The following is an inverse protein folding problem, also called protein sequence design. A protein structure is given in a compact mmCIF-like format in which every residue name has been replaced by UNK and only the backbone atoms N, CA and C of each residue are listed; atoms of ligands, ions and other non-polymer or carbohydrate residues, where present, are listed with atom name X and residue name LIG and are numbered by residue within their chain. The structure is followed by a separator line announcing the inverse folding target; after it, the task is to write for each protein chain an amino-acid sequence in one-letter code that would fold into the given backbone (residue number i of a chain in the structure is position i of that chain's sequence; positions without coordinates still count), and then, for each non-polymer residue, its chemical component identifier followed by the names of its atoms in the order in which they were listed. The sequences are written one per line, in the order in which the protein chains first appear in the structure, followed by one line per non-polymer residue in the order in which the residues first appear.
data_IF_711255164950
#
_entry.id   IF_711255164950
#
_cell.length_a   1.000
_cell.length_b   1.000
_cell.length_c   1.000
_cell.angle_alpha   90.00
_cell.angle_beta   90.00
_cell.angle_gamma   90.00
#
_symmetry.space_group_name_H-M   'P 1'
#
loop_
_entity.id
_entity.type
_entity.pdbx_description
1 polymer ?
#
# COMPACT_ATOMS: atom_id res chain seq x y z
N UNK A 1 -22.53 3.40 -9.51
CA UNK A 1 -22.65 5.23 -9.01
C UNK A 1 -23.79 5.42 -10.22
N UNK A 2 -24.85 4.50 -10.99
CA UNK A 2 -25.79 5.18 -11.66
C UNK A 2 -26.97 5.23 -10.88
N UNK A 3 -26.96 4.82 -10.04
CA UNK A 3 -28.22 5.52 -8.57
C UNK A 3 -27.49 6.48 -7.57
N UNK A 4 -28.25 7.50 -7.94
CA UNK A 4 -27.73 9.17 -7.60
C UNK A 4 -25.98 8.95 -6.88
N UNK A 5 -25.20 8.51 -7.63
CA UNK A 5 -23.63 8.95 -7.27
C UNK A 5 -23.19 8.34 -6.18
N UNK A 6 -23.99 7.28 -5.44
CA UNK A 6 -23.62 6.82 -4.22
C UNK A 6 -22.11 6.48 -4.27
N UNK A 7 -21.27 7.46 -3.69
CA UNK A 7 -19.93 7.95 -3.65
C UNK A 7 -19.42 7.10 -2.22
N UNK A 8 -20.12 7.33 -1.22
CA UNK A 8 -19.99 6.71 -0.08
C UNK A 8 -19.80 4.85 0.19
N UNK A 9 -21.08 4.36 -0.36
CA UNK A 9 -20.89 3.06 -0.96
C UNK A 9 -19.53 2.56 -1.65
N UNK A 10 -19.68 3.32 -2.88
CA UNK A 10 -18.45 2.85 -3.77
C UNK A 10 -17.11 2.91 -3.10
N UNK A 11 -17.10 3.44 -2.02
CA UNK A 11 -15.59 3.47 -1.58
C UNK A 11 -15.62 2.81 -0.48
N UNK A 12 -16.55 2.84 0.66
CA UNK A 12 -16.66 1.97 1.64
C UNK A 12 -16.67 0.51 1.33
N UNK A 13 -17.68 -0.53 0.35
CA UNK A 13 -17.64 -1.44 0.32
C UNK A 13 -16.84 -1.76 -1.29
N UNK A 14 -17.36 -0.97 -2.54
CA UNK A 14 -16.71 -1.42 -3.54
C UNK A 14 -15.36 -1.57 -3.95
N UNK A 15 -15.15 -0.35 -3.62
CA UNK A 15 -13.18 -0.14 -3.74
C UNK A 15 -12.16 -1.00 -2.64
N UNK A 16 -13.20 -1.22 -1.53
CA UNK A 16 -12.51 -2.02 -0.04
C UNK A 16 -12.21 -3.46 -1.33
N UNK A 17 -13.50 -3.64 -1.72
CA UNK A 17 -13.87 -5.37 -2.35
C UNK A 17 -12.62 -5.88 -3.02
N UNK A 18 -12.72 -4.83 -4.57
CA UNK A 18 -11.67 -4.83 -5.31
C UNK A 18 -9.95 -4.41 -5.22
N UNK A 19 -9.61 -3.82 -4.19
CA UNK A 19 -8.45 -3.58 -3.22
C UNK A 19 -8.42 -5.43 -2.79
N UNK A 20 -9.38 -5.91 -1.76
CA UNK A 20 -9.04 -7.34 -1.14
C UNK A 20 -8.99 -7.94 -2.31
N UNK A 21 -10.02 -8.34 -3.29
CA UNK A 21 -10.00 -9.24 -4.70
C UNK A 21 -7.98 -9.02 -5.23
N UNK A 22 -7.25 -7.73 -5.86
CA UNK A 22 -6.54 -7.60 -5.98
C UNK A 22 -5.09 -8.06 -4.88
N UNK A 23 -5.27 -7.99 -3.68
CA UNK A 23 -3.98 -8.26 -2.79
C UNK A 23 -4.52 -9.84 -2.71
N UNK A 24 -5.59 -10.65 -3.02
CA UNK A 24 -5.45 -12.40 -2.87
C UNK A 24 -4.83 -12.77 -4.10
N UNK A 25 -5.26 -11.93 -5.20
CA UNK A 25 -4.29 -12.49 -6.50
C UNK A 25 -2.97 -12.72 -6.09
N UNK A 26 -2.72 -10.96 -6.06
CA UNK A 26 -0.85 -11.07 -5.82
C UNK A 26 -0.29 -12.05 -5.08
N UNK A 27 -1.02 -12.32 -3.59
CA UNK A 27 -0.50 -14.10 -3.01
C UNK A 27 -0.66 -14.86 -4.06
N UNK A 28 -1.17 -15.38 -4.58
CA UNK A 28 -1.80 -16.48 -5.75
C UNK A 28 -0.50 -16.30 -6.59
N UNK A 29 -0.21 -14.98 -6.93
CA UNK A 29 1.02 -14.93 -8.15
C UNK A 29 2.15 -14.80 -7.27
N UNK A 30 2.40 -14.72 -5.82
CA UNK A 30 3.82 -14.87 -5.50
C UNK A 30 4.06 -16.20 -5.24
N UNK A 31 3.31 -17.17 -4.88
CA UNK A 31 2.81 -18.47 -4.18
C UNK A 31 3.06 -19.75 -5.60
N UNK A 32 2.35 -19.44 -6.86
CA UNK A 32 2.14 -20.08 -7.72
C UNK A 32 2.84 -18.97 -9.12
N UNK A 33 3.00 -20.41 -10.16
CA UNK A 33 3.70 -19.54 -11.56
C UNK A 33 1.91 -18.99 -12.42
N UNK A 34 2.41 -17.77 -12.17
CA UNK A 34 0.94 -17.13 -12.51
C UNK A 34 0.91 -17.46 -14.13
N UNK A 35 -0.58 -17.74 -14.16
CA UNK A 35 -1.06 -17.68 -15.91
C UNK A 35 -1.75 -16.29 -16.53
N UNK A 36 -0.87 -16.44 -17.51
CA UNK A 36 -0.85 -14.76 -18.41
C UNK A 36 -2.18 -14.10 -18.28
N UNK A 37 -3.40 -14.76 -17.99
CA UNK A 37 -4.73 -14.45 -18.05
C UNK A 37 -5.02 -13.49 -16.43
N UNK A 38 -4.02 -13.79 -15.92
CA UNK A 38 -4.68 -13.19 -14.53
C UNK A 38 -3.41 -11.31 -14.19
N UNK A 39 -2.51 -11.33 -15.13
CA UNK A 39 -1.92 -9.92 -15.04
C UNK A 39 -3.02 -9.34 -16.16
N UNK A 40 -4.00 -9.63 -17.70
CA UNK A 40 -4.39 -9.05 -18.19
C UNK A 40 -5.68 -8.75 -17.33
N UNK A 41 -5.72 -9.56 -16.58
CA UNK A 41 -7.25 -8.85 -15.08
C UNK A 41 -6.68 -7.78 -14.66
N UNK A 42 -5.71 -7.83 -14.06
CA UNK A 42 -4.83 -6.83 -13.34
C UNK A 42 -5.26 -5.03 -14.22
N UNK A 43 -4.79 -5.05 -14.97
CA UNK A 43 -4.68 -3.98 -16.16
C UNK A 43 -5.69 -3.47 -16.32
N UNK A 44 -7.17 -4.40 -16.72
CA UNK A 44 -8.39 -4.06 -16.53
C UNK A 44 -9.14 -3.66 -15.53
N UNK A 45 -8.60 -4.41 -14.22
CA UNK A 45 -9.07 -3.52 -13.22
C UNK A 45 -8.51 -2.55 -12.99
N UNK A 46 -7.16 -2.21 -12.83
CA UNK A 46 -6.63 -0.88 -12.72
C UNK A 46 -7.03 -0.07 -13.62
N UNK A 47 -7.24 0.29 -14.78
CA UNK A 47 -7.98 0.90 -15.67
C UNK A 47 -9.07 1.35 -15.13
N UNK A 48 -9.91 0.53 -14.73
CA UNK A 48 -11.74 0.61 -13.97
C UNK A 48 -11.39 1.80 -13.04
N UNK A 49 -10.65 1.06 -11.82
CA UNK A 49 -10.23 1.93 -10.59
C UNK A 49 -9.60 3.40 -10.80
N UNK A 50 -8.62 3.56 -11.64
CA UNK A 50 -8.29 4.66 -11.97
C UNK A 50 -9.04 6.12 -13.28
N UNK A 51 -10.17 5.27 -13.75
CA UNK A 51 -11.13 5.60 -14.17
C UNK A 51 -12.31 6.31 -13.10
N UNK A 52 -12.45 5.31 -12.25
CA UNK A 52 -13.34 5.74 -11.20
C UNK A 52 -12.77 6.96 -10.02
N UNK A 53 -11.30 6.70 -9.53
CA UNK A 53 -10.53 7.59 -9.11
C UNK A 53 -10.36 8.97 -9.64
N UNK A 54 -10.44 8.72 -10.97
CA UNK A 54 -10.23 10.19 -11.71
C UNK A 54 -12.19 11.22 -11.92
N UNK A 55 -12.81 10.47 -11.77
CA UNK A 55 -14.12 10.62 -11.77
C UNK A 55 -14.03 11.47 -10.20
N UNK A 56 -14.14 10.69 -9.54
CA UNK A 56 -14.32 11.16 -8.04
C UNK A 56 -12.87 12.58 -7.66
N UNK A 57 -12.41 13.03 -7.99
CA UNK A 57 -11.50 13.66 -7.77
C UNK A 57 -10.10 13.32 -6.99
N UNK A 58 -9.99 11.74 -6.84
CA UNK A 58 -9.31 10.66 -5.88
C UNK A 58 -8.28 10.00 -6.91
N UNK A 59 -7.85 10.14 -7.96
CA UNK A 59 -7.26 9.75 -9.11
C UNK A 59 -5.66 10.82 -8.33
N UNK A 60 -4.73 10.28 -7.26
CA UNK A 60 -3.76 10.84 -6.92
C UNK A 60 -2.72 10.96 -7.99
N UNK A 61 -2.08 11.98 -8.38
CA UNK A 61 -1.02 12.08 -9.37
C UNK A 61 0.40 11.62 -9.27
N UNK A 62 0.89 11.64 -7.78
CA UNK A 62 2.18 10.92 -7.56
C UNK A 62 2.58 9.37 -7.74
N UNK A 63 3.65 9.65 -8.34
CA UNK A 63 3.94 7.80 -8.32
C UNK A 63 4.02 6.94 -7.04
N UNK A 64 3.75 5.95 -6.70
CA UNK A 64 3.93 5.26 -5.32
C UNK A 64 5.16 5.67 -4.26
N UNK A 65 6.11 6.25 -4.96
CA UNK A 65 7.21 6.42 -4.96
C UNK A 65 7.14 7.70 -3.55
N UNK A 66 6.79 8.89 -4.72
CA UNK A 66 5.58 10.67 -3.68
C UNK A 66 4.87 10.37 -2.89
N UNK A 67 4.08 9.21 -2.87
CA UNK A 67 2.89 9.17 -2.21
C UNK A 67 3.97 8.63 -0.79
N UNK A 68 4.41 7.59 -0.85
CA UNK A 68 5.51 6.54 0.38
C UNK A 68 6.49 7.76 0.91
N UNK A 69 7.09 8.90 0.42
CA UNK A 69 7.96 10.04 0.76
C UNK A 69 6.76 11.34 1.44
N UNK A 70 5.62 11.16 1.48
CA UNK A 70 4.73 12.16 1.52
C UNK A 70 4.32 12.15 3.12
N UNK A 71 3.77 10.32 3.24
CA UNK A 71 3.36 9.63 4.17
C UNK A 71 4.68 9.53 5.47
N UNK A 72 5.91 9.16 4.64
CA UNK A 72 7.21 8.98 5.97
C UNK A 72 7.24 10.58 5.94
N UNK A 73 7.21 11.86 5.22
CA UNK A 73 7.44 13.11 6.23
C UNK A 73 6.63 13.63 6.90
N UNK A 74 5.12 13.50 6.83
CA UNK A 74 4.38 13.65 7.61
C UNK A 74 4.19 12.90 9.52
N UNK A 75 4.68 11.35 8.76
CA UNK A 75 4.78 10.66 9.82
C UNK A 75 5.68 11.36 11.20
N UNK A 76 7.11 12.07 10.21
CA UNK A 76 8.22 12.36 11.07
C UNK A 76 7.55 13.31 11.44
N UNK A 77 6.95 14.83 10.83
CA UNK A 77 6.69 15.56 11.29
C UNK A 77 5.70 15.20 13.16
N UNK A 78 4.85 14.79 12.64
CA UNK A 78 4.15 14.50 13.84
C UNK A 78 4.34 13.69 14.79
N UNK A 79 5.63 12.75 14.72
CA UNK A 79 6.32 12.53 16.10
C UNK A 79 7.24 13.22 16.39
N UNK A 80 7.66 14.49 15.66
CA UNK A 80 8.86 15.32 16.18
C UNK A 80 10.02 14.57 16.24
N UNK A 81 10.25 13.46 15.41
CA UNK A 81 10.98 12.73 14.76
C UNK A 81 11.83 12.91 13.78
N UNK A 82 13.47 12.93 13.97
CA UNK A 82 14.21 13.32 12.89
C UNK A 82 14.39 11.87 11.96
N UNK A 83 14.42 11.68 10.84
CA UNK A 83 14.80 10.95 10.12
C UNK A 83 16.15 9.68 10.24
N UNK A 84 17.20 10.51 10.60
CA UNK A 84 18.47 9.98 10.96
C UNK A 84 18.31 9.14 12.43
N UNK A 85 17.34 9.26 13.38
CA UNK A 85 17.46 8.71 14.10
C UNK A 85 16.34 7.12 13.83
N UNK A 86 15.37 7.68 13.11
CA UNK A 86 14.93 5.94 12.62
C UNK A 86 15.84 5.39 11.22
N UNK A 87 16.42 6.06 10.87
CA UNK A 87 18.00 5.29 9.62
C UNK A 87 18.67 4.33 11.03
N UNK A 88 18.98 5.37 12.10
CA UNK A 88 19.79 4.43 13.57
C UNK A 88 18.59 3.19 13.98
N UNK A 89 17.92 3.36 14.06
CA UNK A 89 17.44 2.46 15.05
C UNK A 89 16.84 1.08 13.74
N UNK A 90 16.52 1.48 12.60
CA UNK A 90 16.81 0.53 11.08
C UNK A 90 18.06 -0.04 11.50
N UNK A 91 18.66 0.54 11.37
CA UNK A 91 20.90 -0.55 11.21
C UNK A 91 20.27 -1.11 12.95
N UNK A 92 20.48 -0.96 13.77
CA UNK A 92 20.20 -1.63 15.23
C UNK A 92 19.48 -2.45 15.19
N UNK A 93 18.29 -2.46 14.59
CA UNK A 93 17.31 -3.34 14.11
C UNK A 93 18.36 -4.60 13.59
N UNK A 94 18.72 -4.16 11.93
CA UNK A 94 19.13 -5.46 10.88
C UNK A 94 20.64 -5.81 12.05
N UNK A 95 21.23 -5.27 12.97
CA UNK A 95 22.45 -6.27 14.02
C UNK A 95 21.65 -6.61 14.22
N UNK A 96 21.07 -6.50 15.34
CA UNK A 96 20.09 -8.03 16.15
C UNK A 96 19.59 -8.36 15.81
N UNK A 97 18.88 -8.76 14.48
CA UNK A 97 18.28 -9.92 13.69
C UNK A 97 19.50 -10.57 13.38
N UNK A 98 20.92 -9.89 13.06
CA UNK A 98 21.85 -11.09 12.58
C UNK A 98 22.10 -11.79 13.88
N UNK A 99 22.22 -11.07 15.02
CA UNK A 99 22.30 -11.56 16.10
C UNK A 99 21.14 -12.88 16.91
N UNK A 100 20.07 -12.72 16.14
CA UNK A 100 18.92 -13.69 16.09
C UNK A 100 18.15 -13.32 17.30
N UNK A 101 18.48 -12.15 18.10
CA UNK A 101 18.29 -11.77 19.08
C UNK A 101 16.42 -11.29 18.40
N UNK A 102 15.35 -12.03 18.47
CA UNK A 102 13.99 -11.31 17.68
C UNK A 102 13.00 -10.77 18.59
N UNK A 103 13.54 -11.44 19.68
CA UNK A 103 12.66 -10.49 21.02
C UNK A 103 12.93 -8.52 20.74
N UNK A 104 14.62 -8.90 21.00
CA UNK A 104 15.28 -7.18 20.91
C UNK A 104 14.59 -6.72 19.41
N UNK A 105 14.95 -7.19 18.86
CA UNK A 105 14.72 -6.64 17.13
C UNK A 105 12.65 -6.05 17.05
N UNK A 106 12.12 -6.86 17.74
CA UNK A 106 10.55 -6.59 17.99
C UNK A 106 10.43 -5.30 19.13
N UNK A 107 11.16 -5.23 20.05
CA UNK A 107 11.14 -3.97 20.54
C UNK A 107 11.31 -2.60 20.22
N UNK A 108 12.04 -3.08 18.93
CA UNK A 108 12.78 -2.00 18.09
C UNK A 108 11.85 -1.51 16.44
N UNK A 109 10.68 -2.38 16.74
CA UNK A 109 10.27 -2.63 15.35
C UNK A 109 8.59 -1.67 15.63
#
# INVERSE_FOLDING_TARGET
MSDDLHTLKFLKSGLQDALRFINNALDMVKKKNPQPSVFQSFDSLESKINKLLKILGLLWPPSYLEILESLKEKALKRANIKLDYVLQKIKERAEVRKHRDYIKADEIR
#
